data_IF_084051879171
#
_entry.id   IF_084051879171
#
_cell.length_a   1.000
_cell.length_b   1.000
_cell.length_c   1.000
_cell.angle_alpha   90.00
_cell.angle_beta   90.00
_cell.angle_gamma   90.00
#
_symmetry.space_group_name_H-M   'P 1'
#
loop_
_entity.id
_entity.type
_entity.pdbx_description
1 polymer ?
#
# COMPACT_ATOMS: atom_id res chain seq x y z
N UNK A 1 18.10 -46.62 -5.47
CA UNK A 1 17.76 -46.76 -4.11
C UNK A 1 16.15 -46.76 -3.87
N UNK A 2 16.05 -47.57 -2.67
CA UNK A 2 14.65 -47.58 -2.40
C UNK A 2 14.34 -45.95 -1.22
N UNK A 3 13.28 -45.41 -1.87
CA UNK A 3 13.05 -44.14 -1.31
C UNK A 3 12.90 -44.07 0.15
N UNK A 4 12.11 -45.31 1.12
CA UNK A 4 12.11 -44.87 2.44
C UNK A 4 13.48 -45.11 2.85
N UNK A 5 14.90 -45.65 2.21
CA UNK A 5 16.12 -45.75 3.11
C UNK A 5 16.57 -44.19 2.99
N UNK A 6 16.56 -43.80 1.87
CA UNK A 6 17.12 -42.16 1.30
C UNK A 6 16.46 -41.32 2.32
N UNK A 7 14.81 -41.30 2.69
CA UNK A 7 14.34 -40.53 3.58
C UNK A 7 15.00 -40.71 4.72
N UNK A 8 15.56 -41.88 5.25
CA UNK A 8 15.81 -42.32 6.66
C UNK A 8 17.72 -41.47 6.98
N UNK A 9 18.01 -41.97 5.82
CA UNK A 9 19.48 -41.32 5.48
C UNK A 9 19.69 -40.05 6.27
N UNK A 10 19.04 -39.26 5.83
CA UNK A 10 19.01 -37.59 5.14
C UNK A 10 18.39 -37.17 6.89
N UNK A 11 17.13 -37.96 6.68
CA UNK A 11 16.14 -37.29 8.08
C UNK A 11 17.24 -37.86 9.81
N UNK A 12 18.18 -38.79 9.43
CA UNK A 12 18.83 -39.24 10.81
C UNK A 12 20.23 -38.39 10.91
N UNK A 13 20.08 -37.01 9.80
CA UNK A 13 21.38 -36.34 9.79
C UNK A 13 20.71 -34.83 9.92
N UNK A 14 19.05 -34.98 10.20
CA UNK A 14 18.72 -33.41 11.09
C UNK A 14 18.10 -32.72 9.15
N UNK A 15 18.42 -33.49 7.88
CA UNK A 15 18.78 -33.00 6.94
C UNK A 15 16.78 -33.35 6.30
N UNK A 16 15.66 -32.56 5.46
CA UNK A 16 14.38 -32.86 5.02
C UNK A 16 14.62 -32.62 3.71
N UNK A 17 13.99 -33.49 2.99
CA UNK A 17 14.29 -34.17 1.43
C UNK A 17 13.03 -33.21 0.94
N UNK A 18 12.77 -32.39 -0.64
CA UNK A 18 12.07 -31.95 -1.02
C UNK A 18 11.37 -33.23 -1.93
N UNK A 19 10.69 -33.70 -2.92
CA UNK A 19 9.85 -34.61 -3.37
C UNK A 19 10.96 -34.80 -4.89
N UNK A 20 11.29 -33.32 -5.04
CA UNK A 20 12.01 -33.14 -6.42
C UNK A 20 13.47 -33.77 -6.43
N UNK A 21 13.67 -33.67 -5.30
CA UNK A 21 15.22 -34.00 -4.88
C UNK A 21 15.15 -35.60 -4.45
N UNK A 22 14.05 -35.99 -3.72
CA UNK A 22 14.18 -37.35 -3.12
C UNK A 22 13.98 -38.50 -4.68
N UNK A 23 13.17 -37.46 -5.96
CA UNK A 23 12.80 -37.61 -7.20
C UNK A 23 14.62 -38.62 -8.26
N UNK A 24 15.13 -37.49 -7.39
CA UNK A 24 16.15 -37.27 -8.14
C UNK A 24 17.47 -38.09 -7.40
N UNK A 25 17.14 -38.46 -6.49
CA UNK A 25 18.43 -39.02 -5.69
C UNK A 25 17.66 -40.96 -6.00
N UNK A 26 16.41 -40.98 -5.93
CA UNK A 26 16.16 -42.28 -6.64
C UNK A 26 17.00 -42.52 -7.75
N UNK A 27 17.22 -41.91 -8.22
CA UNK A 27 18.12 -42.38 -9.74
C UNK A 27 19.60 -42.39 -9.64
N UNK A 28 19.80 -42.12 -8.87
CA UNK A 28 21.31 -41.51 -8.64
C UNK A 28 21.82 -43.61 -7.87
N UNK A 29 23.27 -43.85 -8.25
CA UNK A 29 23.82 -45.04 -7.98
C UNK A 29 23.78 -45.22 -6.35
N UNK A 30 24.14 -46.27 -5.76
CA UNK A 30 24.08 -46.33 -4.86
C UNK A 30 25.34 -45.86 -3.61
N UNK A 31 26.48 -45.78 -4.81
CA UNK A 31 27.69 -45.77 -4.76
C UNK A 31 28.63 -44.33 -4.96
N UNK A 32 27.44 -43.41 -5.71
CA UNK A 32 27.83 -41.81 -4.76
C UNK A 32 27.18 -41.28 -4.16
N UNK A 33 26.42 -42.09 -3.01
CA UNK A 33 25.56 -41.39 -2.25
C UNK A 33 26.71 -40.87 -0.89
N UNK A 34 27.54 -41.53 -0.50
CA UNK A 34 28.42 -40.79 0.63
C UNK A 34 29.03 -39.51 -0.18
N UNK A 35 29.24 -39.38 -1.45
CA UNK A 35 29.74 -38.25 -2.00
C UNK A 35 28.74 -36.94 -2.23
N UNK A 36 27.54 -37.18 -2.31
CA UNK A 36 26.29 -36.46 -2.05
C UNK A 36 26.21 -36.09 -0.65
N UNK A 37 26.38 -36.88 0.55
CA UNK A 37 25.68 -36.59 1.59
C UNK A 37 27.18 -35.45 2.50
N UNK A 38 28.12 -35.86 1.86
CA UNK A 38 29.14 -35.27 2.62
C UNK A 38 29.10 -33.21 1.80
N UNK A 39 28.65 -33.08 0.57
CA UNK A 39 28.48 -31.79 0.20
C UNK A 39 27.27 -31.50 1.14
N UNK A 40 27.72 -29.45 1.06
CA UNK A 40 26.12 -28.55 1.87
C UNK A 40 25.97 -28.32 0.68
N UNK A 41 24.80 -29.27 -0.11
CA UNK A 41 23.74 -28.91 -0.72
C UNK A 41 22.77 -27.62 0.18
N UNK A 42 22.92 -26.79 0.00
CA UNK A 42 21.32 -25.64 0.59
C UNK A 42 20.20 -25.93 0.11
N UNK A 43 20.23 -26.50 -1.13
CA UNK A 43 19.18 -26.90 -1.65
C UNK A 43 18.64 -28.21 -1.83
N UNK A 44 18.76 -29.31 -1.18
CA UNK A 44 18.52 -30.61 -0.56
C UNK A 44 17.71 -30.39 0.30
N UNK A 45 17.21 -29.35 0.93
CA UNK A 45 16.85 -29.02 2.70
C UNK A 45 15.03 -28.70 2.15
N UNK A 46 14.06 -29.25 2.67
CA UNK A 46 12.66 -28.36 3.00
C UNK A 46 12.77 -27.89 4.25
N UNK A 47 13.14 -26.43 4.08
CA UNK A 47 12.94 -25.41 5.28
C UNK A 47 11.66 -25.13 5.65
N UNK A 48 10.97 -24.69 6.57
CA UNK A 48 9.40 -24.19 6.79
C UNK A 48 8.97 -23.40 5.61
N UNK A 49 9.99 -22.83 4.78
CA UNK A 49 9.24 -21.53 3.74
C UNK A 49 8.91 -23.42 2.99
N UNK A 50 9.44 -24.15 2.41
CA UNK A 50 8.61 -24.63 1.14
C UNK A 50 7.46 -25.54 1.96
N UNK A 51 6.89 -25.18 3.24
CA UNK A 51 5.18 -25.73 3.53
C UNK A 51 4.77 -24.52 3.79
N UNK A 52 5.12 -23.64 3.40
CA UNK A 52 4.30 -22.00 3.54
C UNK A 52 3.09 -22.26 2.08
N UNK A 53 2.02 -22.35 2.45
CA UNK A 53 1.43 -21.68 0.43
C UNK A 53 1.27 -20.01 0.96
N UNK A 54 1.66 -19.82 -0.02
CA UNK A 54 1.41 -18.56 -0.80
C UNK A 54 -0.09 -18.34 -0.18
N UNK A 55 0.08 -17.14 0.78
CA UNK A 55 -1.26 -16.62 1.11
C UNK A 55 -1.42 -14.62 1.01
N UNK A 56 -2.31 -14.64 -0.41
CA UNK A 56 -2.51 -13.74 -1.38
C UNK A 56 -4.28 -13.21 -0.83
N UNK A 57 -4.37 -11.91 -0.40
CA UNK A 57 -5.95 -11.41 -0.37
C UNK A 57 -6.24 -10.14 -0.43
N UNK A 58 -6.74 -9.85 -1.56
CA UNK A 58 -7.00 -8.57 -2.02
C UNK A 58 -7.96 -7.87 -0.79
N UNK A 59 -7.18 -6.68 -0.12
CA UNK A 59 -8.02 -6.19 0.72
C UNK A 59 -8.88 -5.34 0.67
N UNK A 60 -8.61 -3.97 -1.00
CA UNK A 60 -9.20 -2.87 -1.29
C UNK A 60 -8.81 -2.99 -2.13
N UNK A 61 -9.74 -3.01 -3.30
CA UNK A 61 -10.00 -2.98 -4.56
C UNK A 61 -11.15 -2.99 -5.60
N UNK A 62 -11.17 -1.41 -6.05
CA UNK A 62 -12.57 -0.56 -6.72
C UNK A 62 -12.68 -1.21 -7.65
N UNK A 63 -13.80 -2.07 -8.25
CA UNK A 63 -13.63 -2.63 -9.38
C UNK A 63 -15.07 -2.12 -10.38
N UNK A 64 -15.50 -1.23 -9.73
CA UNK A 64 -16.49 -0.19 -10.68
C UNK A 64 -16.97 1.03 -10.20
N UNK A 65 -17.49 1.82 -10.77
CA UNK A 65 -17.68 2.98 -10.67
C UNK A 65 -19.15 3.62 -11.14
N UNK A 66 -20.00 2.89 -10.11
CA UNK A 66 -21.62 3.45 -10.52
C UNK A 66 -22.34 4.78 -10.96
N UNK A 67 -22.76 5.04 -11.48
CA UNK A 67 -23.67 6.45 -12.00
C UNK A 67 -24.51 6.53 -10.79
N UNK A 68 -24.57 7.93 -10.00
CA UNK A 68 -25.05 7.64 -8.37
C UNK A 68 -26.27 8.99 -9.09
N UNK A 69 -27.47 8.36 -8.32
CA UNK A 69 -28.20 9.85 -7.99
C UNK A 69 -28.00 10.90 -7.03
N UNK A 70 -28.01 11.95 -6.93
CA UNK A 70 -27.88 12.98 -6.01
C UNK A 70 -28.38 12.39 -4.75
N UNK A 71 -29.72 11.85 -4.43
CA UNK A 71 -29.75 11.13 -2.61
C UNK A 71 -28.47 10.21 -2.34
N UNK A 72 -27.58 9.76 -3.55
CA UNK A 72 -26.58 8.40 -3.10
C UNK A 72 -25.28 9.33 -2.89
N UNK A 73 -25.45 10.50 -3.38
CA UNK A 73 -23.85 11.49 -3.30
C UNK A 73 -24.04 11.33 -1.79
N UNK A 74 -25.08 12.00 -1.04
CA UNK A 74 -24.83 12.07 0.28
C UNK A 74 -24.24 10.98 1.18
N UNK A 75 -24.93 9.85 0.83
CA UNK A 75 -24.13 8.23 0.92
C UNK A 75 -22.50 8.24 1.39
N UNK A 76 -22.03 9.25 0.50
CA UNK A 76 -20.26 9.06 0.65
C UNK A 76 -19.81 9.73 1.39
N UNK A 77 -20.61 10.81 1.63
CA UNK A 77 -20.06 11.62 2.63
C UNK A 77 -20.12 11.26 4.27
N UNK A 78 -21.37 10.83 4.11
CA UNK A 78 -22.17 10.42 5.31
C UNK A 78 -20.75 8.56 5.70
N UNK A 79 -20.46 7.98 4.62
CA UNK A 79 -19.50 7.29 5.00
C UNK A 79 -17.77 7.32 5.30
N UNK A 80 -17.39 8.44 4.97
CA UNK A 80 -16.36 9.27 4.71
C UNK A 80 -16.20 9.58 6.32
N UNK A 81 -17.77 10.52 6.77
CA UNK A 81 -17.84 10.83 7.83
C UNK A 81 -17.52 9.56 8.76
N UNK A 82 -18.30 8.76 8.99
CA UNK A 82 -18.44 7.55 10.16
C UNK A 82 -17.01 6.71 9.86
N UNK A 83 -16.20 6.39 8.93
CA UNK A 83 -14.99 5.56 8.94
C UNK A 83 -14.17 6.61 9.29
N UNK A 84 -14.03 8.05 9.17
CA UNK A 84 -12.95 9.06 9.80
C UNK A 84 -12.83 9.46 11.36
N UNK A 85 -14.45 9.26 11.39
CA UNK A 85 -14.45 9.65 13.01
C UNK A 85 -14.15 7.79 13.85
N UNK A 86 -14.63 7.12 13.35
CA UNK A 86 -14.31 5.75 13.75
C UNK A 86 -12.21 5.58 14.55
N UNK A 87 -11.62 6.13 13.06
CA UNK A 87 -10.38 5.70 13.38
C UNK A 87 -9.81 7.02 14.40
N UNK A 88 -10.38 8.33 14.33
CA UNK A 88 -10.47 9.50 15.14
C UNK A 88 -10.30 9.31 16.86
N UNK A 89 -11.38 8.59 16.76
CA UNK A 89 -12.23 7.97 18.38
C UNK A 89 -11.06 6.87 18.67
N UNK A 90 -10.64 5.92 17.81
CA UNK A 90 -10.08 5.03 18.56
C UNK A 90 -8.37 5.17 18.60
N UNK A 91 -7.99 6.67 17.80
CA UNK A 91 -6.47 7.02 17.86
C UNK A 91 -6.08 7.98 19.08
N UNK A 92 -7.16 8.97 19.14
CA UNK A 92 -6.94 9.63 19.81
C UNK A 92 -7.52 9.95 21.62
N UNK A 93 -8.14 8.85 21.52
CA UNK A 93 -8.42 8.36 22.87
C UNK A 93 -9.26 10.04 23.65
N UNK A 94 -10.04 10.55 22.92
CA UNK A 94 -10.68 12.12 23.80
C UNK A 94 -11.83 11.88 23.62
N UNK A 95 -12.51 12.75 24.59
CA UNK A 95 -14.37 12.92 24.75
C UNK A 95 -14.94 13.53 23.69
N UNK A 96 -15.34 13.63 22.78
CA UNK A 96 -15.33 14.06 21.67
C UNK A 96 -16.76 14.19 21.60
N UNK A 97 -17.24 15.96 21.48
CA UNK A 97 -18.31 16.06 21.57
C UNK A 97 -19.41 16.36 20.23
N UNK A 98 -20.37 16.41 20.08
CA UNK A 98 -21.16 16.96 18.97
C UNK A 98 -21.50 18.61 19.00
N UNK A 99 -21.58 19.03 17.88
CA UNK A 99 -22.12 20.48 17.82
C UNK A 99 -23.08 20.67 18.02
N UNK A 100 -23.91 20.32 18.17
CA UNK A 100 -25.48 20.45 18.83
C UNK A 100 -25.13 20.67 20.31
N UNK A 101 -24.59 19.85 21.37
CA UNK A 101 -24.14 20.01 22.69
C UNK A 101 -23.10 20.91 23.19
N UNK A 102 -22.38 22.24 22.31
CA UNK A 102 -21.78 22.74 23.14
C UNK A 102 -22.18 24.05 23.72
N UNK A 103 -22.35 24.39 24.90
CA UNK A 103 -22.37 25.61 25.77
C UNK A 103 -21.35 26.74 25.29
N UNK A 104 -21.79 27.55 26.14
CA UNK A 104 -20.93 28.91 26.67
C UNK A 104 -20.34 29.11 27.61
N UNK A 105 -19.39 27.94 28.17
CA UNK A 105 -19.17 27.72 28.64
C UNK A 105 -17.74 27.70 29.39
N UNK A 106 -17.15 28.34 28.05
CA UNK A 106 -15.36 28.62 28.10
C UNK A 106 -14.90 27.48 28.23
N UNK A 107 -15.72 26.70 28.28
CA UNK A 107 -15.26 24.74 28.51
C UNK A 107 -13.77 24.47 27.46
N UNK A 108 -12.88 24.04 27.65
CA UNK A 108 -12.29 22.88 26.36
C UNK A 108 -13.14 21.72 25.76
N UNK A 109 -12.95 21.81 24.95
CA UNK A 109 -13.85 20.54 23.96
C UNK A 109 -12.97 19.79 23.21
N UNK A 110 -13.42 18.78 22.62
CA UNK A 110 -12.89 18.36 21.01
C UNK A 110 -14.47 18.01 20.60
N UNK A 111 -14.01 18.06 19.12
CA UNK A 111 -15.42 18.01 18.10
C UNK A 111 -14.29 17.35 16.92
N UNK A 112 -15.32 16.89 16.67
CA UNK A 112 -15.14 15.99 14.93
C UNK A 112 -15.81 16.41 13.72
N UNK A 113 -15.62 17.22 12.94
CA UNK A 113 -16.05 17.66 11.71
C UNK A 113 -15.86 17.52 10.48
N UNK A 114 -16.85 17.70 9.66
CA UNK A 114 -16.27 17.85 7.87
C UNK A 114 -15.51 19.36 7.71
N UNK A 115 -14.94 19.57 7.46
CA UNK A 115 -14.53 21.09 7.02
C UNK A 115 -15.21 21.52 5.51
N UNK A 116 -15.89 22.28 5.71
CA UNK A 116 -17.35 22.93 5.01
C UNK A 116 -16.62 23.96 4.17
N UNK A 117 -15.86 25.31 4.58
CA UNK A 117 -15.55 26.37 4.26
C UNK A 117 -14.27 26.62 4.90
N UNK A 118 -13.19 27.47 4.35
CA UNK A 118 -12.03 27.79 4.81
C UNK A 118 -12.20 29.01 4.14
N UNK A 119 -11.76 30.09 5.40
CA UNK A 119 -11.37 31.79 4.68
C UNK A 119 -10.05 32.40 5.23
N UNK A 120 -9.15 32.51 4.59
CA UNK A 120 -8.07 32.90 5.06
C UNK A 120 -8.14 35.05 5.29
N UNK A 121 -7.85 35.35 6.67
CA UNK A 121 -7.85 36.14 7.02
C UNK A 121 -6.32 37.02 7.54
N UNK A 122 -5.96 38.08 7.57
CA UNK A 122 -4.85 38.64 8.00
C UNK A 122 -3.23 37.88 8.87
N UNK A 123 -4.47 37.71 9.90
CA UNK A 123 -4.14 37.03 11.33
C UNK A 123 -4.74 35.82 11.55
N UNK A 124 -5.65 35.59 10.70
CA UNK A 124 -6.76 34.46 11.18
C UNK A 124 -7.08 33.16 10.25
N UNK A 125 -7.45 31.83 10.25
CA UNK A 125 -7.66 31.05 9.77
C UNK A 125 -9.26 30.83 10.38
N UNK A 126 -10.47 30.77 9.37
CA UNK A 126 -11.84 30.30 9.85
C UNK A 126 -12.31 29.34 9.03
N UNK A 127 -12.59 27.90 9.61
CA UNK A 127 -13.14 26.86 9.22
C UNK A 127 -14.32 27.01 9.62
N UNK A 128 -15.27 26.54 8.49
CA UNK A 128 -17.03 26.21 9.09
C UNK A 128 -16.80 24.90 9.04
N UNK A 129 -16.91 23.90 10.05
CA UNK A 129 -17.08 22.72 10.09
C UNK A 129 -18.59 22.28 10.17
N UNK A 130 -19.18 21.00 10.03
CA UNK A 130 -20.46 20.32 9.92
C UNK A 130 -20.00 19.39 10.46
N UNK A 131 -20.95 18.38 11.13
CA UNK A 131 -21.54 17.15 11.84
C UNK A 131 -23.05 16.86 11.48
N UNK A 132 -23.44 15.83 11.83
CA UNK A 132 -24.75 15.02 11.51
C UNK A 132 -25.67 16.53 12.50
N UNK A 133 -25.68 16.91 13.74
CA UNK A 133 -25.81 17.83 14.58
C UNK A 133 -25.85 19.22 14.21
N UNK A 134 -25.44 19.71 13.27
CA UNK A 134 -25.12 21.12 13.17
C UNK A 134 -23.77 21.37 12.42
N UNK A 135 -23.86 22.98 12.44
CA UNK A 135 -22.42 23.48 11.45
C UNK A 135 -21.94 24.63 13.21
N UNK A 136 -20.75 24.48 13.15
CA UNK A 136 -19.62 25.65 13.64
C UNK A 136 -18.36 26.50 13.26
N UNK A 137 -18.60 27.51 13.33
CA UNK A 137 -17.41 28.23 12.60
C UNK A 137 -16.09 28.06 13.67
N UNK A 138 -14.92 27.75 13.62
CA UNK A 138 -13.75 27.84 14.24
C UNK A 138 -12.61 28.56 13.78
N UNK A 139 -12.29 29.46 14.81
CA UNK A 139 -11.62 30.45 14.41
C UNK A 139 -10.38 29.86 15.35
N UNK A 140 -9.17 30.04 14.29
CA UNK A 140 -7.48 29.86 14.47
C UNK A 140 -6.68 30.99 14.30
N UNK A 141 -5.61 31.18 15.72
CA UNK A 141 -4.79 32.27 15.25
C UNK A 141 -3.46 31.55 14.77
N UNK A 142 -2.82 31.88 13.49
CA UNK A 142 -2.46 31.65 12.22
C UNK A 142 -2.13 30.48 11.59
N UNK A 143 -1.52 29.26 10.59
CA UNK A 143 -2.01 28.73 9.52
C UNK A 143 -2.66 27.77 9.87
N UNK A 144 -3.56 27.36 9.39
CA UNK A 144 -4.59 25.66 9.42
C UNK A 144 -3.96 24.65 8.48
N UNK A 145 -3.70 23.47 8.72
CA UNK A 145 -3.26 22.61 7.74
C UNK A 145 -4.93 21.99 7.35
N UNK A 146 -5.43 21.74 6.38
CA UNK A 146 -6.55 21.04 6.47
C UNK A 146 -7.34 21.46 5.07
N UNK A 147 -7.94 21.12 4.44
CA UNK A 147 -8.62 21.23 2.90
C UNK A 147 -9.96 20.86 3.08
N UNK A 148 -10.95 21.29 2.08
CA UNK A 148 -12.10 21.61 1.84
C UNK A 148 -11.90 19.53 1.94
N UNK A 149 -13.98 19.08 2.96
CA UNK A 149 -13.75 18.01 3.01
C UNK A 149 -13.07 16.85 3.79
N UNK A 150 -12.26 18.07 4.29
CA UNK A 150 -11.39 17.02 5.40
C UNK A 150 -11.89 16.72 6.79
N UNK A 151 -12.36 15.30 6.99
CA UNK A 151 -12.86 15.14 8.27
C UNK A 151 -11.23 15.25 9.37
N UNK A 152 -12.03 16.43 10.14
CA UNK A 152 -10.91 16.54 11.27
C UNK A 152 -11.05 16.67 12.89
N UNK A 153 -10.37 16.16 13.76
CA UNK A 153 -10.59 16.62 14.96
C UNK A 153 -9.91 18.16 15.67
N UNK A 154 -10.82 18.89 16.22
CA UNK A 154 -10.50 19.76 16.72
C UNK A 154 -10.31 19.42 18.39
N UNK A 155 -9.17 20.34 18.58
CA UNK A 155 -9.32 20.76 20.58
C UNK A 155 -9.44 22.77 20.24
N UNK A 156 -10.06 22.43 21.07
CA UNK A 156 -11.06 24.12 20.78
C UNK A 156 -11.66 24.74 22.54
N UNK A 157 -11.60 25.99 22.29
CA UNK A 157 -12.25 26.56 23.80
C UNK A 157 -13.91 27.02 23.10
N UNK A 158 -15.05 26.80 23.88
CA UNK A 158 -16.05 26.96 23.17
C UNK A 158 -16.46 28.44 23.81
N UNK A 159 -16.75 28.89 22.35
CA UNK A 159 -17.08 30.25 22.78
C UNK A 159 -18.97 30.47 22.44
N UNK A 160 -19.65 29.49 22.80
CA UNK A 160 -21.21 29.39 22.42
C UNK A 160 -21.28 29.26 21.05
N UNK A 161 -21.24 30.24 20.03
CA UNK A 161 -21.86 30.76 18.69
C UNK A 161 -20.65 30.06 17.83
N UNK A 162 -19.27 30.33 18.46
CA UNK A 162 -17.94 30.09 17.65
C UNK A 162 -17.34 28.85 18.48
N UNK A 163 -16.24 28.18 17.68
CA UNK A 163 -15.07 27.74 18.48
C UNK A 163 -13.80 28.48 18.71
N UNK A 164 -13.17 28.37 19.73
CA UNK A 164 -11.59 28.84 19.67
C UNK A 164 -10.86 27.98 19.13
N UNK A 165 -10.31 27.53 18.26
CA UNK A 165 -9.58 26.57 17.73
C UNK A 165 -8.05 26.65 18.71
N UNK A 166 -6.86 25.41 19.17
CA UNK A 166 -6.33 25.18 19.36
C UNK A 166 -5.22 24.79 18.67
N UNK A 167 -5.62 23.71 18.10
CA UNK A 167 -5.10 22.44 17.01
C UNK A 167 -5.98 21.74 16.35
N UNK A 168 -5.67 21.31 14.94
CA UNK A 168 -5.84 20.19 14.39
C UNK A 168 -5.57 19.09 14.56
N UNK A 169 -6.13 17.82 15.20
CA UNK A 169 -5.74 16.33 15.50
C UNK A 169 -5.81 15.56 14.34
N UNK A 170 -4.67 15.03 13.33
CA UNK A 170 -5.45 13.83 13.21
C UNK A 170 -4.56 12.76 13.55
N UNK A 171 -5.48 11.02 13.08
CA UNK A 171 -5.31 10.26 13.71
C UNK A 171 -3.71 9.57 13.63
N UNK A 172 -3.12 9.85 12.50
CA UNK A 172 -1.92 9.10 12.27
C UNK A 172 -1.90 7.89 12.40
N UNK A 173 -0.90 7.30 11.87
CA UNK A 173 -0.43 5.83 12.08
C UNK A 173 -0.04 5.68 13.15
N UNK A 174 0.08 4.45 14.20
CA UNK A 174 0.57 3.98 14.87
C UNK A 174 2.29 3.66 14.90
N UNK A 175 2.91 4.02 16.03
CA UNK A 175 4.07 3.62 15.89
C UNK A 175 4.03 1.84 16.50
N UNK A 176 4.59 1.34 15.44
CA UNK A 176 4.28 0.24 15.82
C UNK A 176 5.61 -0.76 15.84
N UNK A 177 6.25 -2.25 15.67
CA UNK A 177 6.88 -3.16 15.25
C UNK A 177 6.77 -3.39 13.90
N UNK A 178 7.98 -3.26 13.28
CA UNK A 178 7.79 -4.25 11.45
C UNK A 178 7.30 -5.40 11.59
N UNK A 179 6.27 -5.66 10.78
CA UNK A 179 5.35 -6.84 10.79
C UNK A 179 6.38 -7.75 10.01
N UNK A 180 6.65 -8.68 9.70
CA UNK A 180 6.97 -10.06 9.02
C UNK A 180 6.45 -10.85 8.09
N UNK A 181 7.16 -11.01 7.17
CA UNK A 181 6.11 -12.07 6.73
C UNK A 181 7.31 -13.35 5.82
N UNK A 182 7.11 -13.98 4.28
CA UNK A 182 8.28 -14.44 3.80
C UNK A 182 7.66 -14.38 2.28
N UNK A 183 9.23 -14.81 1.51
CA UNK A 183 9.22 -14.50 0.27
C UNK A 183 9.97 -13.24 -0.14
N UNK A 184 10.26 -12.80 -1.40
CA UNK A 184 10.64 -12.03 -1.69
C UNK A 184 9.86 -11.27 -2.86
N UNK A 185 9.61 -10.10 -2.99
CA UNK A 185 8.82 -9.01 -4.24
C UNK A 185 10.00 -8.05 -4.44
N UNK A 186 9.72 -7.67 -5.85
CA UNK A 186 10.05 -6.33 -6.67
C UNK A 186 9.43 -5.91 -6.29
N UNK A 187 9.73 -4.15 -6.41
CA UNK A 187 8.65 -3.11 -6.21
C UNK A 187 9.48 -1.81 -7.72
N UNK A 188 8.89 -1.55 -8.53
CA UNK A 188 8.85 -0.66 -9.46
C UNK A 188 7.70 0.15 -9.80
N UNK A 189 7.99 1.12 -10.52
CA UNK A 189 7.05 2.43 -11.06
C UNK A 189 7.40 2.81 -12.07
N UNK A 190 6.32 3.71 -13.24
CA UNK A 190 7.19 4.78 -13.89
C UNK A 190 7.50 4.55 -15.34
N UNK A 191 7.13 2.79 -15.83
CA UNK A 191 7.91 2.48 -16.58
C UNK A 191 8.29 2.72 -17.67
N UNK A 192 7.38 3.63 -18.71
CA UNK A 192 7.14 4.11 -19.84
C UNK A 192 7.57 3.02 -20.86
N UNK A 193 6.83 1.84 -20.85
CA UNK A 193 7.80 0.91 -22.05
C UNK A 193 7.55 1.09 -23.61
N UNK A 194 6.97 1.95 -23.66
CA UNK A 194 7.00 2.71 -24.92
C UNK A 194 8.03 3.61 -25.00
N UNK A 195 8.69 3.89 -24.74
CA UNK A 195 9.97 5.05 -24.21
C UNK A 195 11.29 4.50 -24.15
N UNK A 196 11.33 3.43 -23.76
CA UNK A 196 12.67 2.53 -23.24
C UNK A 196 13.37 1.77 -24.49
N UNK A 197 14.62 1.72 -24.02
CA UNK A 197 15.23 1.15 -25.21
C UNK A 197 14.32 -0.17 -25.48
N UNK A 198 14.62 -1.20 -26.17
CA UNK A 198 14.01 -2.55 -26.83
C UNK A 198 14.81 -3.65 -26.04
N UNK A 199 16.01 -3.36 -25.81
CA UNK A 199 17.69 -4.17 -24.88
C UNK A 199 16.90 -4.21 -23.46
N UNK A 200 16.58 -2.74 -22.71
CA UNK A 200 16.10 -3.11 -21.36
C UNK A 200 15.11 -3.64 -20.98
N UNK A 201 13.80 -4.23 -21.33
CA UNK A 201 12.79 -5.40 -20.78
C UNK A 201 13.54 -6.28 -20.89
N UNK A 202 14.74 -7.19 -21.42
CA UNK A 202 15.47 -8.49 -21.25
C UNK A 202 16.43 -8.05 -20.02
N UNK A 203 16.91 -7.38 -20.32
CA UNK A 203 17.85 -6.78 -18.86
C UNK A 203 17.28 -7.20 -17.58
N UNK A 204 16.53 -6.46 -17.72
CA UNK A 204 15.70 -6.35 -16.41
C UNK A 204 15.33 -7.26 -15.65
N UNK A 205 14.09 -8.07 -16.60
CA UNK A 205 13.82 -10.02 -16.31
C UNK A 205 14.69 -10.69 -16.26
N UNK A 206 15.63 -10.48 -16.61
CA UNK A 206 17.15 -11.46 -16.24
C UNK A 206 17.53 -11.32 -14.98
N UNK A 207 17.70 -9.70 -14.73
CA UNK A 207 18.22 -9.53 -13.28
C UNK A 207 17.01 -9.70 -12.55
N UNK A 208 15.82 -9.27 -12.39
CA UNK A 208 14.66 -10.16 -11.76
C UNK A 208 14.37 -11.43 -11.09
N UNK A 209 15.25 -12.26 -12.58
CA UNK A 209 15.28 -14.08 -12.32
C UNK A 209 16.17 -14.69 -10.81
N UNK A 210 17.47 -13.50 -11.48
CA UNK A 210 18.82 -13.91 -11.04
C UNK A 210 18.60 -13.63 -9.19
N UNK A 211 17.42 -12.20 -9.14
CA UNK A 211 17.39 -12.04 -7.41
C UNK A 211 16.30 -12.82 -6.71
N UNK A 212 15.84 -13.87 -7.23
CA UNK A 212 14.91 -15.11 -7.01
C UNK A 212 13.71 -14.60 -6.51
N UNK A 213 13.08 -13.43 -7.11
CA UNK A 213 11.61 -13.07 -6.89
C UNK A 213 10.44 -13.68 -7.05
N UNK A 214 9.41 -13.47 -6.48
CA UNK A 214 8.46 -14.24 -6.63
C UNK A 214 7.21 -13.71 -7.08
N UNK A 215 6.97 -12.52 -6.84
CA UNK A 215 6.32 -11.14 -7.02
C UNK A 215 6.77 -9.82 -7.46
N UNK A 216 6.07 -9.74 -8.78
CA UNK A 216 6.78 -8.22 -9.22
C UNK A 216 5.48 -7.36 -8.50
N UNK A 217 5.57 -6.40 -8.41
CA UNK A 217 4.64 -5.09 -8.27
C UNK A 217 4.92 -3.57 -9.08
N UNK A 218 4.22 -3.14 -10.00
CA UNK A 218 3.95 -2.31 -10.70
C UNK A 218 2.96 -0.91 -10.54
N UNK A 219 3.26 -0.15 -10.10
CA UNK A 219 2.88 1.77 -9.76
C UNK A 219 2.91 2.08 -10.61
N UNK A 220 1.55 2.05 -11.56
CA UNK A 220 1.59 2.64 -12.79
C UNK A 220 2.81 3.38 -13.90
N UNK A 221 1.76 3.76 -14.84
CA UNK A 221 2.68 4.83 -16.01
C UNK A 221 3.46 3.75 -16.93
N UNK A 222 2.71 2.64 -17.19
CA UNK A 222 3.45 1.52 -17.80
C UNK A 222 3.20 1.68 -19.50
N UNK A 223 3.20 2.84 -20.12
CA UNK A 223 3.27 2.61 -21.00
C UNK A 223 2.59 1.33 -22.09
N UNK A 224 3.24 0.80 -23.02
CA UNK A 224 3.04 -0.35 -23.57
C UNK A 224 2.60 -1.28 -22.96
N UNK A 225 0.53 -1.20 -23.01
CA UNK A 225 0.22 -2.26 -21.98
C UNK A 225 0.29 -3.99 -22.84
N UNK A 226 0.54 -4.23 -23.97
CA UNK A 226 1.00 -5.46 -24.57
C UNK A 226 2.10 -6.03 -24.45
N UNK A 227 2.87 -5.17 -24.89
CA UNK A 227 4.82 -5.61 -24.61
C UNK A 227 4.78 -5.50 -22.99
N UNK A 228 3.83 -5.01 -21.94
CA UNK A 228 4.00 -5.56 -20.70
C UNK A 228 3.56 -6.66 -20.08
N UNK A 229 2.47 -6.83 -21.27
CA UNK A 229 1.55 -7.87 -21.13
C UNK A 229 2.15 -9.16 -21.39
N UNK A 230 2.92 -9.62 -22.21
CA UNK A 230 4.11 -10.23 -22.84
C UNK A 230 5.38 -10.13 -21.42
N UNK A 231 5.98 -9.53 -21.43
CA UNK A 231 6.80 -9.45 -19.96
C UNK A 231 6.79 -10.14 -18.85
N UNK A 232 5.64 -9.24 -18.54
CA UNK A 232 5.24 -10.15 -16.81
C UNK A 232 4.06 -10.91 -17.30
N UNK A 233 3.93 -11.98 -17.86
CA UNK A 233 2.71 -13.12 -18.05
C UNK A 233 3.52 -14.39 -17.44
N UNK A 234 4.55 -14.21 -17.78
CA UNK A 234 5.40 -15.43 -16.55
C UNK A 234 5.66 -15.36 -15.22
N UNK A 235 5.40 -13.95 -14.75
CA UNK A 235 5.84 -13.78 -13.37
C UNK A 235 4.60 -13.37 -12.62
N UNK A 236 4.21 -13.70 -11.47
CA UNK A 236 3.17 -13.11 -10.73
C UNK A 236 3.13 -11.74 -10.39
N UNK A 237 2.29 -11.09 -11.25
CA UNK A 237 2.56 -9.49 -11.22
C UNK A 237 1.38 -8.75 -10.98
N UNK A 238 1.78 -7.75 -9.99
CA UNK A 238 0.06 -7.05 -9.29
C UNK A 238 0.68 -5.61 -10.00
N UNK A 239 -0.07 -4.88 -10.78
CA UNK A 239 -0.54 -3.84 -11.06
C UNK A 239 -1.46 -2.94 -11.04
N UNK A 240 -1.03 -1.75 -10.88
CA UNK A 240 -2.17 -0.38 -10.56
C UNK A 240 -1.70 0.30 -11.87
N UNK A 241 -2.84 1.10 -12.59
CA UNK A 241 -3.02 2.14 -13.14
C UNK A 241 -2.17 3.46 -12.56
N UNK A 242 -1.47 3.59 -13.56
CA UNK A 242 -0.96 5.15 -13.26
C UNK A 242 -1.84 6.62 -14.05
N UNK A 243 -1.38 7.66 -13.81
CA UNK A 243 -2.59 9.04 -14.57
C UNK A 243 -2.19 8.89 -16.16
N UNK A 244 -0.83 8.65 -16.20
CA UNK A 244 -1.30 8.56 -17.79
C UNK A 244 -1.82 7.08 -18.45
N UNK A 245 -2.34 6.11 -17.95
CA UNK A 245 -2.76 5.05 -18.05
C UNK A 245 -4.04 4.91 -18.64
N UNK A 246 -4.68 6.03 -17.72
CA UNK A 246 -6.01 6.24 -18.16
C UNK A 246 -6.69 7.38 -17.96
N UNK A 247 -7.71 7.82 -18.99
CA UNK A 247 -8.47 8.65 -18.72
C UNK A 247 -9.92 8.97 -17.69
N UNK A 248 -9.33 8.55 -17.22
CA UNK A 248 -10.53 8.24 -16.25
C UNK A 248 -9.96 9.24 -14.29
N UNK A 249 -11.63 9.88 -14.06
CA UNK A 249 -10.69 10.10 -12.55
C UNK A 249 -10.66 9.57 -11.29
N UNK A 250 -9.68 10.28 -10.63
CA UNK A 250 -9.30 9.39 -9.38
C UNK A 250 -10.32 8.83 -8.31
N UNK A 251 -10.60 7.67 -7.77
CA UNK A 251 -9.39 6.21 -7.87
C UNK A 251 -10.02 6.00 -9.50
N UNK A 252 -8.67 4.95 -10.02
CA UNK A 252 -8.76 4.31 -11.22
C UNK A 252 -9.77 3.09 -11.16
N UNK A 253 -9.96 2.70 -11.92
CA UNK A 253 -10.15 1.12 -11.90
C UNK A 253 -8.84 0.71 -12.41
N UNK A 254 -9.04 -1.24 -12.26
CA UNK A 254 -8.39 -2.03 -12.99
C UNK A 254 -8.17 -1.28 -14.40
N UNK A 255 -6.94 -2.01 -14.77
CA UNK A 255 -6.76 -2.32 -16.66
C UNK A 255 -7.22 -3.75 -16.87
N UNK A 256 -7.31 -3.62 -18.12
CA UNK A 256 -7.56 -5.52 -19.19
C UNK A 256 -6.35 -5.74 -19.03
N UNK A 257 -6.39 -6.90 -18.78
CA UNK A 257 -4.90 -7.63 -19.12
C UNK A 257 -5.33 -9.05 -19.57
N UNK A 258 -4.94 -9.72 -20.69
CA UNK A 258 -4.98 -11.26 -20.98
C UNK A 258 -3.71 -11.95 -20.20
N UNK A 259 -4.72 -13.28 -19.42
CA UNK A 259 -3.53 -13.84 -18.60
C UNK A 259 -4.01 -14.35 -17.27
N UNK A 260 -3.78 -15.27 -16.49
CA UNK A 260 -3.52 -15.50 -14.86
C UNK A 260 -2.77 -14.91 -13.51
N UNK A 261 -1.42 -14.56 -14.39
CA UNK A 261 -0.35 -14.19 -14.01
C UNK A 261 -0.61 -12.90 -13.60
N UNK A 262 -0.68 -11.87 -14.26
CA UNK A 262 -1.37 -10.33 -13.89
C UNK A 262 -2.21 -10.12 -13.12
N UNK A 263 -2.37 -9.28 -12.06
CA UNK A 263 -3.53 -9.60 -11.20
C UNK A 263 -3.53 -7.80 -11.16
N UNK A 264 -4.27 -7.21 -12.37
CA UNK A 264 -4.44 -6.19 -12.20
C UNK A 264 -5.59 -5.05 -11.28
N UNK A 265 -5.00 -4.02 -10.40
CA UNK A 265 -6.02 -3.83 -9.26
C UNK A 265 -6.08 -2.27 -9.51
N UNK A 266 -6.73 -1.47 -8.77
CA UNK A 266 -7.37 0.01 -8.86
C UNK A 266 -6.57 0.54 -8.31
N UNK A 267 -5.85 2.11 -8.64
CA UNK A 267 -5.56 2.68 -7.99
C UNK A 267 -6.12 3.85 -7.03
N UNK A 268 -5.97 3.82 -5.56
CA UNK A 268 -5.24 2.80 -4.98
C UNK A 268 -5.82 1.51 -5.00
N UNK A 269 -4.69 0.51 -4.22
CA UNK A 269 -5.41 -0.48 -3.60
C UNK A 269 -4.42 -1.47 -2.31
N UNK A 270 -5.06 -2.37 -1.80
CA UNK A 270 -4.48 -2.89 -0.63
C UNK A 270 -4.15 -4.54 -0.93
N UNK A 271 -3.25 -5.21 -0.52
CA UNK A 271 -3.00 -6.52 -0.88
C UNK A 271 -2.65 -6.74 0.69
N UNK A 272 -2.88 -7.76 0.78
CA UNK A 272 -2.40 -8.68 2.11
C UNK A 272 -1.64 -10.10 1.39
N UNK A 273 -0.14 -10.30 1.57
CA UNK A 273 1.00 -10.91 0.69
C UNK A 273 1.42 -11.44 1.81
N UNK A 274 1.74 -12.55 2.08
CA UNK A 274 2.34 -13.50 2.76
C UNK A 274 3.21 -12.90 4.56
N UNK A 275 2.47 -12.39 5.13
CA UNK A 275 2.27 -11.83 6.16
C UNK A 275 1.82 -9.89 6.02
N UNK A 276 2.27 -9.52 5.22
CA UNK A 276 2.04 -8.18 4.98
C UNK A 276 1.36 -7.37 4.06
N UNK A 277 0.71 -6.39 4.74
CA UNK A 277 -0.05 -5.99 4.21
C UNK A 277 -0.04 -4.50 3.08
N UNK A 278 0.38 -4.73 2.30
CA UNK A 278 0.89 -3.60 0.86
C UNK A 278 -0.09 -2.45 0.17
N UNK A 279 0.00 -1.33 0.53
CA UNK A 279 -0.51 -0.60 -0.33
C UNK A 279 -0.04 -0.17 -1.21
N UNK A 280 -0.55 -0.35 -2.48
CA UNK A 280 -0.02 0.49 -4.05
C UNK A 280 -0.98 1.50 -3.95
N UNK A 281 0.06 2.67 -4.53
CA UNK A 281 -1.02 4.00 -4.94
C UNK A 281 0.22 4.49 -6.08
N UNK A 282 -0.42 4.79 -7.09
CA UNK A 282 0.56 6.00 -7.38
C UNK A 282 1.32 7.11 -7.21
N UNK A 283 0.37 8.30 -7.14
CA UNK A 283 0.49 9.43 -6.51
C UNK A 283 0.60 9.47 -5.00
N UNK A 284 1.63 9.50 -3.81
CA UNK A 284 1.72 9.26 -2.70
C UNK A 284 2.29 10.61 -1.69
N UNK A 285 1.41 10.73 -0.80
CA UNK A 285 2.47 12.21 0.23
C UNK A 285 1.91 11.25 1.26
N UNK A 286 3.22 11.67 2.14
CA UNK A 286 3.52 11.56 3.74
C UNK A 286 2.26 11.56 4.45
N UNK A 287 1.48 12.99 4.05
CA UNK A 287 0.03 13.50 4.76
C UNK A 287 -0.82 12.61 4.63
N UNK A 288 -0.48 11.43 3.72
CA UNK A 288 -2.02 10.98 3.30
C UNK A 288 -1.90 9.63 4.49
N UNK A 289 -0.64 9.76 5.39
CA UNK A 289 -0.95 8.60 6.36
C UNK A 289 -1.04 9.45 7.84
N UNK A 290 -0.74 10.56 7.72
CA UNK A 290 -1.07 11.17 8.91
C UNK A 290 -2.32 11.64 9.10
N UNK A 291 -3.08 11.67 7.59
CA UNK A 291 -4.41 11.77 7.88
C UNK A 291 -5.22 11.22 7.84
N UNK A 292 -5.22 10.20 7.53
CA UNK A 292 -5.48 8.02 7.19
C UNK A 292 -6.54 8.73 5.87
N UNK A 293 -6.46 9.28 5.17
CA UNK A 293 -7.14 9.02 3.45
C UNK A 293 -6.18 9.30 2.64
N UNK A 294 -6.30 8.73 1.48
CA UNK A 294 -5.63 8.46 0.27
C UNK A 294 -5.53 9.19 -0.48
N UNK A 295 -5.58 10.72 -0.34
CA UNK A 295 -6.32 11.57 -1.09
C UNK A 295 -7.87 12.15 -1.82
N UNK A 296 -7.86 13.34 -2.36
CA UNK A 296 -9.34 13.69 -2.69
C UNK A 296 -9.79 13.18 -3.79
N UNK A 297 -11.05 12.30 -3.83
CA UNK A 297 -11.52 11.60 -4.39
C UNK A 297 -12.47 12.71 -5.82
N UNK A 298 -11.96 12.49 -7.13
CA UNK A 298 -12.73 13.20 -7.84
C UNK A 298 -13.92 12.80 -8.73
N UNK A 299 -14.60 11.99 -8.19
CA UNK A 299 -15.93 11.22 -8.66
C UNK A 299 -16.52 10.66 -7.00
N UNK A 300 -18.00 10.54 -7.13
CA UNK A 300 -18.78 10.45 -5.84
C UNK A 300 -19.22 9.15 -6.12
N UNK A 301 -18.76 8.44 -5.09
CA UNK A 301 -18.95 6.42 -5.06
C UNK A 301 -19.91 6.41 -3.56
N UNK A 302 -20.69 5.27 -3.90
CA UNK A 302 -21.84 5.17 -3.09
C UNK A 302 -21.20 5.41 -1.48
N UNK A 303 -20.04 4.90 -1.32
CA UNK A 303 -19.41 5.00 -0.03
C UNK A 303 -17.75 5.27 -0.08
N UNK A 304 -17.23 5.54 0.60
CA UNK A 304 -15.74 6.51 1.06
C UNK A 304 -14.58 5.33 0.98
N UNK A 305 -14.21 5.44 -0.66
CA UNK A 305 -13.27 3.96 -0.60
C UNK A 305 -11.70 4.84 0.18
N UNK A 306 -11.60 6.10 -0.02
CA UNK A 306 -9.83 6.62 0.28
C UNK A 306 -9.50 6.80 1.80
N UNK A 307 -10.91 6.54 2.28
CA UNK A 307 -10.57 6.43 3.90
C UNK A 307 -9.18 4.76 4.29
N UNK A 308 -8.28 5.11 5.14
CA UNK A 308 -7.14 4.59 4.92
C UNK A 308 -7.22 3.52 6.45
N UNK A 309 -8.40 2.71 6.00
CA UNK A 309 -9.02 1.67 7.41
C UNK A 309 -7.66 0.80 8.40
N UNK A 310 -7.08 0.49 7.17
CA UNK A 310 -5.96 -0.37 7.65
C UNK A 310 -4.67 -0.18 7.58
N UNK A 311 -3.50 -0.10 8.37
CA UNK A 311 -2.35 0.55 8.23
C UNK A 311 -1.26 -0.43 7.63
N UNK A 312 -0.27 0.09 6.59
CA UNK A 312 0.05 -0.64 5.74
C UNK A 312 1.41 -0.98 6.22
N UNK A 313 1.97 -1.65 5.89
CA UNK A 313 3.50 -2.60 6.06
C UNK A 313 4.39 -1.89 5.34
N UNK A 314 3.88 -2.21 3.83
CA UNK A 314 4.91 -1.07 2.93
C UNK A 314 3.67 -0.47 2.44
N UNK A 315 4.20 0.72 1.81
CA UNK A 315 3.76 1.84 0.87
C UNK A 315 4.74 1.46 -0.49
N UNK A 316 3.66 1.28 -1.55
CA UNK A 316 4.87 1.26 -2.86
C UNK A 316 4.33 2.55 -3.71
N UNK A 317 4.95 3.16 -3.98
CA UNK A 317 3.92 4.68 -5.46
C UNK A 317 5.25 4.71 -6.42
N UNK A 318 4.63 5.71 -7.23
CA UNK A 318 5.40 6.11 -8.37
C UNK A 318 5.14 7.77 -8.52
N UNK A 319 5.16 8.51 -9.36
CA UNK A 319 5.06 10.02 -10.04
C UNK A 319 6.72 10.86 -9.59
N UNK A 320 6.77 10.53 -8.29
CA UNK A 320 8.39 11.56 -8.03
C UNK A 320 9.57 11.45 -8.87
N UNK A 321 9.17 10.83 -9.49
CA UNK A 321 10.85 10.29 -10.53
C UNK A 321 11.87 10.19 -9.95
N UNK A 322 11.62 9.94 -8.49
CA UNK A 322 13.24 10.20 -7.51
C UNK A 322 13.15 8.57 -6.67
N UNK A 323 13.78 7.64 -7.38
CA UNK A 323 14.20 6.58 -6.09
C UNK A 323 14.58 6.69 -4.88
N UNK A 324 13.82 6.19 -4.03
CA UNK A 324 13.51 6.43 -2.47
C UNK A 324 12.88 5.61 -1.90
N UNK A 325 13.56 4.78 -0.35
CA UNK A 325 13.30 4.31 0.77
C UNK A 325 13.54 4.68 1.65
N UNK A 326 12.42 4.41 2.19
CA UNK A 326 12.43 4.90 3.88
C UNK A 326 11.39 4.39 4.56
N UNK A 327 11.55 4.61 6.04
CA UNK A 327 10.51 4.38 7.23
C UNK A 327 9.63 5.18 7.95
N UNK A 328 8.47 5.02 7.58
CA UNK A 328 7.66 6.12 8.44
C UNK A 328 6.83 4.94 9.35
N UNK A 329 7.39 5.19 11.15
CA UNK A 329 6.55 4.23 12.28
C UNK A 329 6.22 2.67 11.68
N UNK A 330 7.49 2.21 10.92
CA UNK A 330 7.48 1.10 10.73
C UNK A 330 6.47 0.04 9.42
N UNK A 331 6.23 1.75 8.87
CA UNK A 331 5.92 1.39 7.58
C UNK A 331 6.82 1.24 6.41
N UNK A 332 7.34 0.63 5.66
CA UNK A 332 8.70 1.05 4.51
C UNK A 332 7.91 1.71 3.31
N UNK A 333 8.54 2.94 3.20
CA UNK A 333 7.83 3.75 1.66
C UNK A 333 8.83 3.56 0.97
N UNK A 334 8.23 3.03 -0.61
CA UNK A 334 9.23 2.72 -1.42
C UNK A 334 8.83 3.42 -3.06
N UNK A 335 9.73 3.80 -3.61
CA UNK A 335 9.62 4.09 -4.61
C UNK A 335 10.59 4.17 -5.70
N UNK A 336 10.33 3.43 -6.41
CA UNK A 336 11.64 2.90 -7.27
C UNK A 336 12.39 3.70 -8.68
N UNK A 337 11.77 5.29 -8.47
CA UNK A 337 11.64 6.11 -9.86
C UNK A 337 11.44 6.27 -10.54
N UNK A 338 11.67 6.13 -12.16
CA UNK A 338 11.76 6.29 -13.62
C UNK A 338 12.26 6.01 -14.39
N UNK A 339 11.89 5.46 -15.54
CA UNK A 339 12.69 5.20 -16.52
C UNK A 339 13.27 6.09 -17.38
N UNK A 340 12.70 7.49 -17.35
CA UNK A 340 12.54 8.03 -18.09
C UNK A 340 13.88 8.82 -17.49
N UNK A 341 13.86 8.80 -15.78
CA UNK A 341 15.48 9.68 -15.23
C UNK A 341 15.95 8.34 -14.79
N UNK A 342 16.54 8.42 -13.27
CA UNK A 342 16.38 7.41 -12.70
C UNK A 342 15.77 6.47 -12.51
N UNK A 343 15.97 4.69 -12.66
CA UNK A 343 15.46 3.73 -12.57
C UNK A 343 16.43 3.11 -11.62
N UNK A 344 15.64 3.18 -10.60
CA UNK A 344 16.29 1.77 -9.28
C UNK A 344 15.49 1.02 -8.51
N UNK A 345 14.87 -0.15 -9.74
CA UNK A 345 13.92 -1.56 -8.95
C UNK A 345 14.61 -1.66 -7.19
N UNK A 346 13.33 -1.76 -6.67
CA UNK A 346 13.28 -1.66 -5.09
C UNK A 346 13.73 -3.76 -4.69
N UNK A 347 14.35 -4.16 -4.32
CA UNK A 347 13.50 -5.95 -3.93
C UNK A 347 13.63 -6.18 -2.05
N UNK A 348 12.97 -6.40 -1.64
CA UNK A 348 12.23 -6.84 -0.34
C UNK A 348 12.22 -7.88 -0.27
N UNK A 349 13.09 -8.36 1.27
CA UNK A 349 12.79 -9.87 1.77
C UNK A 349 11.94 -9.22 2.70
N UNK A 350 10.48 -10.26 2.98
CA UNK A 350 9.10 -10.03 3.77
C UNK A 350 10.10 -10.29 5.18
N UNK A 351 10.85 -11.48 5.53
CA UNK A 351 11.37 -11.79 6.67
C UNK A 351 12.20 -11.15 7.19
N UNK A 352 13.15 -10.67 6.57
CA UNK A 352 14.25 -9.23 7.30
C UNK A 352 13.87 -8.12 7.13
N UNK A 353 12.70 -7.58 6.42
CA UNK A 353 12.54 -6.40 5.84
C UNK A 353 13.67 -5.41 5.23
N UNK A 354 14.74 -6.37 4.88
CA UNK A 354 15.87 -6.01 4.61
C UNK A 354 15.57 -5.38 2.96
N UNK A 355 16.13 -4.65 2.23
CA UNK A 355 16.04 -4.05 0.98
C UNK A 355 17.21 -3.86 0.15
N UNK A 356 17.46 -4.02 -1.29
CA UNK A 356 18.43 -3.66 -2.06
C UNK A 356 17.74 -3.15 -3.11
N UNK A 357 18.24 -1.89 -3.57
CA UNK A 357 18.07 -1.37 -5.00
C UNK A 357 19.44 -1.69 -5.94
N UNK A 358 18.76 -1.75 -7.04
CA UNK A 358 19.83 -1.98 -8.00
C UNK A 358 19.76 -1.09 -9.41
N UNK A 359 20.99 -0.35 -9.52
CA UNK A 359 20.57 0.52 -11.08
C UNK A 359 21.15 -0.17 -11.85
N UNK A 360 20.05 -0.10 -12.73
CA UNK A 360 20.22 -0.58 -14.18
C UNK A 360 20.07 0.26 -15.21
N UNK A 361 21.14 0.23 -16.15
CA UNK A 361 21.57 0.88 -17.23
C UNK A 361 20.30 0.57 -18.36
N UNK A 362 19.60 1.87 -18.61
CA UNK A 362 18.12 1.89 -19.94
C UNK A 362 19.01 1.70 -21.07
#
# INVERSE_FOLDING_TARGET
MNRKKIIELFFRRGKLLSEDTLSMLEKENEDSMPGILDRDYHELLLTPRHFQTENVSILKNLTSKPNLGREQQLGFYTSKYEKMRAILTQRLQKNFMSINKLGADRAEVFVIGIVKEKREEENKNIIDIEDVTGNIPVIFQGPVDCELDDVVAIQAISGGRVLFGKKILYPDIPLRNPSTGFGKACFISDVHLDEVPKKFPDRFFNWLEMEGVSFLFVAGDIGDTTVFQTLCGNKKTIVIPGNADTEEKYPYLPMGFDGKNIISLSNPAMIYLNGLKILIIHEFDMSMLKKRYLGKSEVILPEDYLVLDEVPDIVHYGHTHKPFVSNYKSTTLVNSGSTLTKFMPVVIDFSTREWKQAELDI
#
